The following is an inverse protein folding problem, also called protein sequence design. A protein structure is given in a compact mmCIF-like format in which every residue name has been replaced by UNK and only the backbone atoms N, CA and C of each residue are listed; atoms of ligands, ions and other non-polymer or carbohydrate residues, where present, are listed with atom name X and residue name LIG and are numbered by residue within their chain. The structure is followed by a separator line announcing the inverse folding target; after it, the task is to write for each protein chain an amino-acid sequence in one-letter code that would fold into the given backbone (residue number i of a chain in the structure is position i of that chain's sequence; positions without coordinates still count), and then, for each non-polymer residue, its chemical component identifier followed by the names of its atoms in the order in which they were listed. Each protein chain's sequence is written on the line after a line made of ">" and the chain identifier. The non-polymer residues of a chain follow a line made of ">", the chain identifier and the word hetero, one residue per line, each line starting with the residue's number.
data_IF_762968587407
#
_entry.id   IF_762968587407
#
_cell.length_a   1.000
_cell.length_b   1.000
_cell.length_c   1.000
_cell.angle_alpha   90.00
_cell.angle_beta   90.00
_cell.angle_gamma   90.00
#
_symmetry.space_group_name_H-M   'P 1'
#
loop_
_entity.id
_entity.type
_entity.pdbx_description
1 polymer ?
#
# COMPACT_ATOMS: atom_id res chain seq x y z
N UNK A 1 20.37 76.85 5.98
CA UNK A 1 19.07 76.95 5.13
C UNK A 1 19.37 76.89 3.62
N UNK A 2 18.29 75.77 3.21
CA UNK A 2 17.35 75.53 2.48
C UNK A 2 16.60 74.28 2.82
N UNK A 3 15.47 75.00 2.55
CA UNK A 3 14.07 74.50 2.61
C UNK A 3 13.52 73.65 1.21
N UNK A 4 13.57 72.41 0.87
CA UNK A 4 12.75 71.85 0.05
C UNK A 4 11.49 71.01 0.38
N UNK A 5 9.99 71.86 -0.04
CA UNK A 5 8.95 71.54 0.78
C UNK A 5 8.09 71.11 -0.60
N UNK A 6 7.71 69.79 -0.57
CA UNK A 6 7.28 69.01 -1.54
C UNK A 6 6.19 67.87 -1.41
N UNK A 7 4.99 67.71 -0.78
CA UNK A 7 4.46 66.22 -0.60
C UNK A 7 3.88 66.06 -1.68
N UNK A 8 4.06 64.73 -2.27
CA UNK A 8 3.04 63.78 -3.03
C UNK A 8 2.74 62.47 -3.14
N UNK A 9 1.70 61.52 -2.80
CA UNK A 9 1.19 60.29 -2.39
C UNK A 9 1.65 59.45 -2.29
N UNK A 10 1.08 58.45 -0.98
CA UNK A 10 1.03 57.04 -1.05
C UNK A 10 0.72 56.38 -2.15
N UNK A 11 1.56 55.23 -2.86
CA UNK A 11 1.10 53.84 -3.00
C UNK A 11 1.07 52.46 -1.80
N UNK A 12 0.34 52.80 -0.66
CA UNK A 12 -0.02 51.46 -0.38
C UNK A 12 -0.11 50.50 -1.26
N UNK A 13 0.68 49.37 -1.91
CA UNK A 13 0.24 48.53 -2.31
C UNK A 13 0.08 46.74 -1.30
N UNK A 14 -0.80 47.04 -0.60
CA UNK A 14 -1.46 45.61 -0.29
C UNK A 14 -2.41 45.32 -1.30
N UNK A 15 -1.39 44.06 -1.33
CA UNK A 15 -2.18 42.44 -2.52
C UNK A 15 -1.33 41.32 -1.48
N UNK A 16 -2.59 41.33 -0.69
CA UNK A 16 -2.63 40.03 0.09
C UNK A 16 -3.15 38.91 -0.68
N UNK A 17 -2.14 38.11 -1.53
CA UNK A 17 -2.67 36.83 -1.69
C UNK A 17 -2.29 36.00 -0.67
N UNK A 18 -3.51 35.41 -0.04
CA UNK A 18 -3.38 33.99 0.25
C UNK A 18 -3.65 33.16 0.01
N UNK A 19 -2.43 32.35 -0.20
CA UNK A 19 -1.98 30.96 -0.55
C UNK A 19 -2.71 30.05 1.04
N UNK A 20 -4.05 29.76 0.52
CA UNK A 20 -4.92 28.84 1.39
C UNK A 20 -4.83 27.84 0.21
N UNK A 21 -3.50 26.86 0.44
CA UNK A 21 -3.71 25.11 -0.04
C UNK A 21 -4.40 24.70 1.34
N UNK A 22 -5.04 24.49 0.82
CA UNK A 22 -6.71 23.96 1.33
C UNK A 22 -7.26 22.74 0.95
N UNK A 23 -5.84 21.55 0.23
CA UNK A 23 -6.90 19.91 0.23
C UNK A 23 -5.21 19.46 0.19
N UNK A 24 -5.23 18.60 1.11
CA UNK A 24 -4.26 18.21 1.15
C UNK A 24 -5.11 16.63 1.47
N UNK A 25 -6.26 16.71 0.10
CA UNK A 25 -6.73 14.85 -0.01
C UNK A 25 -5.85 13.82 0.64
N UNK A 26 -6.45 12.84 1.63
CA UNK A 26 -6.11 11.96 2.47
C UNK A 26 -4.80 11.09 1.81
N UNK A 27 -3.93 11.06 1.26
CA UNK A 27 -2.83 9.90 0.23
C UNK A 27 -3.80 8.72 1.25
N UNK A 28 -4.90 8.19 0.25
CA UNK A 28 -5.61 6.65 0.48
C UNK A 28 -4.12 6.28 0.14
N UNK A 29 -3.46 5.34 1.12
CA UNK A 29 -2.06 4.78 -0.03
C UNK A 29 -2.91 3.22 -0.34
N UNK A 30 -2.42 3.76 -1.93
CA UNK A 30 -2.12 2.41 -2.36
C UNK A 30 -1.92 1.05 -1.86
N UNK A 31 -2.58 -0.14 -2.44
CA UNK A 31 -2.02 -1.34 -1.83
C UNK A 31 -0.51 -1.17 -2.24
N UNK A 32 0.02 -1.97 -1.07
CA UNK A 32 1.66 -2.61 -1.28
C UNK A 32 2.25 -3.55 -2.10
N UNK A 33 2.72 -3.86 -3.21
CA UNK A 33 3.16 -4.74 -4.19
C UNK A 33 4.06 -5.67 -2.98
N UNK A 34 4.27 -6.90 -3.05
CA UNK A 34 5.33 -7.46 -2.08
C UNK A 34 5.85 -8.51 -3.04
N UNK A 35 7.32 -8.30 -4.29
CA UNK A 35 7.34 -9.44 -4.78
C UNK A 35 7.82 -10.66 -4.97
N UNK A 36 7.25 -11.86 -5.12
CA UNK A 36 7.95 -13.05 -5.16
C UNK A 36 9.00 -13.03 -5.47
N UNK A 37 9.46 -14.30 -5.19
CA UNK A 37 10.85 -14.42 -5.76
C UNK A 37 11.24 -14.53 -7.26
N UNK A 38 10.15 -14.66 -7.95
CA UNK A 38 9.69 -14.72 -9.22
C UNK A 38 8.02 -14.90 -9.79
N UNK A 39 8.03 -14.90 -11.20
CA UNK A 39 6.40 -15.42 -11.02
C UNK A 39 5.56 -14.45 -10.97
N UNK A 40 5.33 -13.69 -10.10
CA UNK A 40 4.48 -12.87 -9.36
C UNK A 40 4.68 -12.20 -8.41
N UNK A 41 3.68 -11.76 -7.75
CA UNK A 41 3.92 -10.88 -6.38
C UNK A 41 2.62 -10.96 -5.32
N UNK A 42 2.32 -10.56 -4.29
CA UNK A 42 1.38 -10.63 -3.00
C UNK A 42 1.35 -8.74 -2.81
N UNK A 43 0.00 -8.64 -2.36
CA UNK A 43 -0.48 -7.28 -2.51
C UNK A 43 -0.80 -7.66 -0.63
N UNK A 44 -0.47 -6.10 0.32
CA UNK A 44 -1.04 -5.67 1.20
C UNK A 44 -1.65 -4.66 1.33
N UNK A 45 -3.30 -4.37 1.66
CA UNK A 45 -3.31 -2.91 1.74
C UNK A 45 -4.33 -2.72 2.66
N UNK A 46 -3.39 -1.85 3.72
CA UNK A 46 -4.10 -1.94 5.52
C UNK A 46 -5.31 -0.64 5.41
N UNK A 47 -5.13 0.30 3.93
CA UNK A 47 -6.45 1.08 4.46
C UNK A 47 -7.27 0.89 2.97
N UNK A 48 -8.62 0.98 3.27
CA UNK A 48 -9.27 0.84 1.88
C UNK A 48 -9.28 2.24 1.07
N UNK A 49 -9.08 1.45 -0.85
CA UNK A 49 -8.20 1.95 -1.74
C UNK A 49 -9.38 1.94 -2.79
N UNK A 50 -10.10 3.13 -3.16
CA UNK A 50 -10.76 2.61 -4.28
C UNK A 50 -12.10 1.75 -3.76
N UNK A 51 -12.47 0.81 -4.80
CA UNK A 51 -13.30 -0.85 -4.28
C UNK A 51 -12.09 -1.83 -3.67
N UNK A 52 -11.06 -1.17 -3.43
CA UNK A 52 -10.09 -1.92 -2.79
C UNK A 52 -10.61 -2.33 -1.11
N UNK A 53 -10.67 -3.17 -0.43
CA UNK A 53 -10.96 -3.26 0.87
C UNK A 53 -9.41 -3.39 1.58
N UNK A 54 -9.53 -2.37 2.54
CA UNK A 54 -8.89 -2.43 3.78
C UNK A 54 -8.38 -3.50 4.51
N UNK A 55 -7.22 -3.39 5.04
CA UNK A 55 -6.58 -4.44 5.94
C UNK A 55 -7.02 -5.71 5.21
N UNK A 56 -6.35 -5.96 4.03
CA UNK A 56 -6.86 -7.04 2.92
C UNK A 56 -5.25 -7.65 2.37
N UNK A 57 -5.19 -8.58 1.67
CA UNK A 57 -3.99 -9.35 0.57
C UNK A 57 -4.90 -10.01 -0.06
N UNK A 58 -4.00 -9.98 -1.06
CA UNK A 58 -4.14 -10.79 -2.89
C UNK A 58 -2.35 -11.49 -3.10
N UNK A 59 -2.62 -12.70 -3.40
CA UNK A 59 -1.60 -13.14 -4.57
C UNK A 59 -2.03 -12.80 -6.10
N UNK A 60 -1.08 -12.54 -6.66
CA UNK A 60 -0.95 -12.33 -8.15
C UNK A 60 0.11 -13.09 -8.82
N UNK A 61 -0.43 -14.15 -9.53
CA UNK A 61 0.88 -14.81 -10.67
C UNK A 61 0.48 -14.43 -12.01
N UNK A 62 1.70 -14.31 -12.46
CA UNK A 62 1.71 -13.07 -13.64
C UNK A 62 2.70 -14.30 -14.88
N UNK A 63 3.29 -15.06 -14.74
CA UNK A 63 3.83 -16.01 -15.53
C UNK A 63 3.53 -17.42 -15.73
N UNK A 64 3.62 -17.88 -16.55
CA UNK A 64 2.95 -19.56 -16.94
C UNK A 64 4.70 -20.29 -16.60
N UNK A 65 4.94 -20.37 -15.40
CA UNK A 65 6.32 -20.72 -15.25
C UNK A 65 5.73 -21.80 -14.53
N UNK A 66 4.36 -22.42 -14.21
CA UNK A 66 4.01 -23.69 -13.46
C UNK A 66 4.48 -23.62 -11.78
N UNK A 67 4.32 -21.99 -11.46
CA UNK A 67 4.18 -22.25 -9.71
C UNK A 67 2.83 -21.03 -9.78
N UNK A 68 2.39 -20.96 -8.80
CA UNK A 68 1.75 -20.31 -8.16
C UNK A 68 2.32 -18.77 -7.11
N UNK A 69 1.41 -18.01 -6.70
CA UNK A 69 2.24 -17.63 -5.33
C UNK A 69 1.07 -17.47 -4.17
N UNK A 70 1.60 -17.73 -3.21
CA UNK A 70 0.83 -17.51 -1.79
C UNK A 70 1.15 -16.59 -1.01
N UNK A 71 0.16 -15.64 0.06
CA UNK A 71 0.26 -14.95 0.73
C UNK A 71 -0.42 -15.24 1.82
N UNK A 72 0.78 -14.92 3.42
CA UNK A 72 0.48 -14.76 4.17
C UNK A 72 0.45 -13.72 4.95
N UNK A 73 -0.65 -13.59 6.26
CA UNK A 73 -0.37 -12.68 7.03
C UNK A 73 -0.65 -12.85 8.07
N UNK A 74 0.12 -12.84 8.94
CA UNK A 74 0.26 -13.06 10.85
C UNK A 74 -0.19 -11.53 11.41
N UNK A 75 -1.32 -11.46 11.97
CA UNK A 75 -1.60 -9.94 12.83
C UNK A 75 -1.27 -10.41 14.34
N UNK A 76 -0.40 -9.39 14.77
CA UNK A 76 0.24 -9.37 16.16
C UNK A 76 1.67 -10.28 16.06
N UNK A 77 1.97 -10.09 14.79
CA UNK A 77 3.38 -10.99 14.92
C UNK A 77 3.60 -12.17 15.74
N UNK A 78 2.45 -13.21 15.56
CA UNK A 78 2.80 -14.25 17.22
C UNK A 78 3.34 -15.15 16.44
N UNK A 79 3.23 -15.31 15.29
CA UNK A 79 3.94 -16.66 14.76
C UNK A 79 2.59 -17.48 13.59
N UNK A 80 1.70 -16.87 14.33
CA UNK A 80 0.46 -17.75 13.18
C UNK A 80 -0.51 -17.34 12.53
N UNK A 81 -0.59 -17.84 11.09
CA UNK A 81 -1.04 -17.08 9.77
C UNK A 81 -2.66 -16.85 9.93
N UNK A 82 -2.92 -15.94 10.19
CA UNK A 82 -4.75 -15.77 10.24
C UNK A 82 -4.96 -15.40 9.07
N UNK A 83 -4.20 -14.98 7.52
CA UNK A 83 -5.00 -15.17 6.64
C UNK A 83 -3.88 -15.58 5.48
N UNK A 84 -5.00 -16.23 5.02
CA UNK A 84 -3.90 -17.30 3.92
C UNK A 84 -4.42 -17.12 2.52
N UNK A 85 -4.20 -16.59 1.47
CA UNK A 85 -4.31 -16.56 -0.20
C UNK A 85 -3.17 -17.19 -1.38
N UNK A 86 -3.71 -17.98 -1.89
CA UNK A 86 -3.36 -18.12 -3.01
C UNK A 86 -3.54 -18.63 -4.41
N UNK A 87 -2.81 -18.36 -5.72
CA UNK A 87 -3.01 -19.15 -6.83
C UNK A 87 -2.90 -20.12 -7.18
N UNK A 88 -2.77 -20.92 -6.21
CA UNK A 88 -2.27 -23.00 -6.66
C UNK A 88 -3.00 -23.19 -7.22
N UNK A 89 -2.88 -23.78 -8.01
CA UNK A 89 -4.81 -24.80 -9.13
C UNK A 89 -5.17 -23.88 -10.03
N UNK A 90 -4.47 -22.67 -10.46
CA UNK A 90 -4.69 -21.62 -11.35
C UNK A 90 -3.98 -21.54 -12.73
N UNK A 91 -4.25 -21.44 -13.42
CA UNK A 91 -3.31 -21.23 -14.64
C UNK A 91 -2.92 -19.32 -14.90
N UNK A 92 -1.63 -19.05 -15.23
CA UNK A 92 -1.40 -17.90 -15.12
C UNK A 92 -1.84 -16.85 -16.33
N UNK A 93 -2.25 -15.71 -16.35
CA UNK A 93 -1.90 -14.67 -15.37
C UNK A 93 -3.62 -14.98 -14.55
N UNK A 94 -3.61 -14.91 -13.15
CA UNK A 94 -4.14 -15.35 -11.96
C UNK A 94 -4.12 -14.29 -11.00
N UNK A 95 -5.29 -13.29 -10.26
CA UNK A 95 -5.24 -12.91 -9.18
C UNK A 95 -6.19 -13.44 -8.50
N UNK A 96 -5.93 -13.51 -7.18
CA UNK A 96 -7.04 -14.37 -6.12
C UNK A 96 -7.74 -13.22 -5.71
N UNK A 97 -8.83 -13.71 -5.31
CA UNK A 97 -10.02 -12.69 -5.02
C UNK A 97 -9.12 -11.77 -3.62
N UNK A 98 -9.72 -10.75 -2.98
CA UNK A 98 -9.10 -10.04 -2.35
C UNK A 98 -9.86 -10.69 -0.54
N UNK A 99 -8.46 -11.06 0.03
CA UNK A 99 -9.28 -11.62 1.38
C UNK A 99 -8.91 -10.40 2.30
N UNK A 100 -10.43 -9.85 3.29
CA UNK A 100 -9.97 -8.79 4.06
C UNK A 100 -10.77 -9.50 5.27
N UNK A 101 -10.54 -8.14 5.95
CA UNK A 101 -11.21 -8.19 7.91
C UNK A 101 -11.15 -7.31 8.59
N UNK A 102 -11.51 -6.80 9.29
CA UNK A 102 -11.33 -5.81 10.08
C UNK A 102 -10.06 -5.89 11.19
N UNK A 103 -8.97 -5.30 11.49
CA UNK A 103 -7.54 -5.44 12.42
C UNK A 103 -7.96 -4.02 13.04
N UNK A 104 -7.63 -4.25 14.34
CA UNK A 104 -7.72 -3.16 15.23
C UNK A 104 -6.14 -2.15 14.69
N UNK A 105 -6.58 -1.28 14.62
CA UNK A 105 -5.94 0.29 13.61
C UNK A 105 -4.26 0.16 14.50
N UNK A 106 -3.27 0.14 13.68
CA UNK A 106 -2.28 0.09 14.25
C UNK A 106 -1.12 -0.92 14.96
N UNK A 107 -2.31 -1.92 14.80
CA UNK A 107 -1.91 -3.45 15.25
C UNK A 107 -0.36 -3.89 13.98
N UNK A 108 0.49 -4.44 14.81
CA UNK A 108 1.57 -4.45 14.06
C UNK A 108 1.35 -6.05 13.03
N UNK A 109 1.49 -6.08 11.61
CA UNK A 109 1.62 -7.34 11.46
C UNK A 109 2.87 -7.69 10.47
N UNK A 110 3.19 -8.66 9.92
CA UNK A 110 3.79 -9.41 8.63
C UNK A 110 3.14 -10.31 7.64
N UNK A 111 3.34 -9.62 6.52
CA UNK A 111 3.03 -10.22 5.29
C UNK A 111 3.89 -10.76 4.83
N UNK A 112 3.83 -12.24 4.30
CA UNK A 112 4.99 -13.47 3.70
C UNK A 112 4.24 -13.80 2.60
N UNK A 113 5.09 -13.71 1.57
CA UNK A 113 4.81 -14.04 0.00
C UNK A 113 6.18 -15.08 -0.04
N UNK A 114 5.36 -16.06 -0.98
CA UNK A 114 6.15 -17.44 -1.00
C UNK A 114 5.78 -18.38 -2.56
N UNK A 115 6.92 -18.34 -3.19
CA UNK A 115 6.47 -19.46 -4.91
C UNK A 115 5.91 -20.75 -3.97
N UNK A 116 4.85 -20.78 -4.83
CA UNK A 116 4.39 -22.22 -4.39
C UNK A 116 3.91 -23.07 -5.43
N UNK A 117 4.11 -24.32 -5.47
CA UNK A 117 4.19 -25.51 -6.72
C UNK A 117 3.47 -26.82 -6.21
N UNK A 118 1.89 -27.49 -6.14
CA UNK A 118 1.55 -29.37 -6.01
C UNK A 118 2.04 -29.03 -4.64
N UNK A 119 1.95 -28.50 -3.45
CA UNK A 119 2.30 -29.25 -2.10
C UNK A 119 4.00 -28.12 -1.55
N UNK A 120 4.95 -28.01 -2.62
CA UNK A 120 6.10 -27.33 -2.58
C UNK A 120 5.95 -25.83 -2.54
N UNK A 121 6.89 -25.03 -1.08
CA UNK A 121 6.84 -23.79 -0.84
C UNK A 121 8.05 -23.62 -0.93
N UNK A 122 8.32 -22.69 -1.78
CA UNK A 122 10.01 -22.14 -2.49
C UNK A 122 10.84 -21.91 -0.80
N UNK A 123 11.82 -21.70 -0.18
CA UNK A 123 12.24 -21.83 0.74
C UNK A 123 12.81 -20.24 0.94
N UNK A 124 12.76 -19.74 -0.11
CA UNK A 124 13.11 -18.01 0.53
C UNK A 124 11.63 -17.57 -0.58
N UNK A 125 10.71 -17.04 0.63
CA UNK A 125 9.97 -15.63 0.17
C UNK A 125 10.23 -14.39 0.64
N UNK A 126 9.72 -13.51 0.32
CA UNK A 126 9.60 -11.80 0.56
C UNK A 126 8.90 -11.83 1.69
N UNK A 127 9.23 -11.08 2.41
CA UNK A 127 8.40 -10.20 3.82
C UNK A 127 8.17 -8.79 4.12
N UNK A 128 7.19 -8.37 4.48
CA UNK A 128 6.88 -6.95 4.56
C UNK A 128 6.66 -7.22 6.07
N UNK A 129 7.25 -6.43 6.84
CA UNK A 129 6.51 -5.89 8.34
C UNK A 129 5.94 -4.30 7.99
N UNK A 130 4.50 -4.63 8.37
CA UNK A 130 3.52 -3.28 8.72
C UNK A 130 2.82 -3.62 9.86
N UNK A 131 1.96 -2.05 9.62
CA UNK A 131 0.60 -2.55 10.80
C UNK A 131 -0.40 -2.01 9.63
N UNK A 132 -1.77 -2.56 10.49
CA UNK A 132 -3.04 -2.15 10.06
C UNK A 132 -3.08 -0.58 10.29
#
# INVERSE_FOLDING_TARGET
>A
MLKFTGRRVVAAAVAAFGLVVAAQGTAAAAPKPIEATFGGYGEWNPDPYGSIPGDSIRACDTSADGWGIEVKLDIGRDGTWDRVVSTRGHNSPYCSPWKSGNIKEGTPVSIQVANVNAGVTYPKGSLLLSHA
#
